data_IF_981282298040
#
_entry.id   IF_981282298040
#
_cell.length_a   1.000
_cell.length_b   1.000
_cell.length_c   1.000
_cell.angle_alpha   90.00
_cell.angle_beta   90.00
_cell.angle_gamma   90.00
#
_symmetry.space_group_name_H-M   'P 1'
#
loop_
_entity.id
_entity.type
_entity.pdbx_description
1 polymer ?
#
# COMPACT_ATOMS: atom_id res chain seq x y z
N UNK A 1 -29.89 -48.23 -6.86
CA UNK A 1 -30.66 -47.17 -6.54
C UNK A 1 -30.01 -46.85 -5.16
N UNK A 2 -29.20 -47.67 -4.23
CA UNK A 2 -29.03 -46.89 -3.10
C UNK A 2 -27.66 -46.05 -3.06
N UNK A 3 -26.62 -46.67 -3.96
CA UNK A 3 -25.42 -46.25 -4.17
C UNK A 3 -25.44 -44.38 -4.78
N UNK A 4 -26.52 -44.29 -5.97
CA UNK A 4 -26.65 -43.19 -6.28
C UNK A 4 -27.15 -41.94 -5.11
N UNK A 5 -27.16 -42.19 -4.36
CA UNK A 5 -27.66 -41.01 -3.35
C UNK A 5 -26.53 -40.89 -2.12
N UNK A 6 -25.57 -42.11 -2.32
CA UNK A 6 -24.42 -41.64 -1.61
C UNK A 6 -22.81 -40.98 -2.49
N UNK A 7 -22.79 -40.87 -3.38
CA UNK A 7 -22.44 -40.20 -4.49
C UNK A 7 -22.59 -38.62 -4.32
N UNK A 8 -24.05 -38.14 -4.09
CA UNK A 8 -24.65 -36.72 -4.31
C UNK A 8 -24.46 -36.10 -2.30
N UNK A 9 -24.53 -36.98 -1.78
CA UNK A 9 -24.13 -36.53 -0.52
C UNK A 9 -23.01 -36.05 -0.43
N UNK A 10 -21.79 -36.61 -0.96
CA UNK A 10 -20.73 -36.31 -0.62
C UNK A 10 -19.89 -35.01 -1.65
N UNK A 11 -20.20 -35.12 -2.79
CA UNK A 11 -20.37 -34.17 -3.32
C UNK A 11 -20.91 -32.81 -2.62
N UNK A 12 -22.18 -32.58 -2.19
CA UNK A 12 -22.91 -31.56 -1.57
C UNK A 12 -21.92 -31.28 -0.47
N UNK A 13 -20.90 -32.28 0.46
CA UNK A 13 -20.17 -31.98 1.63
C UNK A 13 -18.93 -31.05 0.90
N UNK A 14 -18.67 -31.46 -0.20
CA UNK A 14 -17.38 -31.01 -0.01
C UNK A 14 -17.53 -29.74 -0.96
N UNK A 15 -18.94 -29.38 -1.52
CA UNK A 15 -19.13 -27.85 -2.02
C UNK A 15 -19.52 -27.16 -0.58
N UNK A 16 -19.81 -27.48 0.12
CA UNK A 16 -20.18 -26.52 1.63
C UNK A 16 -17.93 -26.32 2.59
N UNK A 17 -17.76 -27.33 2.22
CA UNK A 17 -16.31 -27.11 2.97
C UNK A 17 -15.73 -26.31 1.59
N UNK A 18 -15.68 -26.40 0.46
CA UNK A 18 -14.87 -25.34 -0.13
C UNK A 18 -14.89 -23.79 -0.35
N UNK A 19 -16.22 -23.80 0.64
CA UNK A 19 -16.69 -22.38 0.59
C UNK A 19 -16.35 -21.49 2.23
N UNK A 20 -15.50 -22.42 3.09
CA UNK A 20 -15.27 -21.95 4.24
C UNK A 20 -13.72 -21.61 4.27
N UNK A 21 -13.05 -20.69 3.83
CA UNK A 21 -11.81 -19.99 3.14
C UNK A 21 -12.59 -18.36 3.98
N UNK A 22 -12.69 -18.53 5.70
CA UNK A 22 -13.00 -17.78 6.58
C UNK A 22 -11.45 -17.22 6.31
N UNK A 23 -11.24 -15.74 6.09
CA UNK A 23 -9.80 -15.54 6.20
C UNK A 23 -9.23 -15.62 7.61
N UNK A 24 -8.29 -16.50 7.63
CA UNK A 24 -7.64 -16.28 8.93
C UNK A 24 -7.01 -14.56 9.12
N UNK A 25 -7.55 -13.87 8.79
CA UNK A 25 -6.97 -12.36 8.96
C UNK A 25 -7.78 -11.92 10.02
N UNK A 26 -7.02 -11.08 11.08
CA UNK A 26 -7.70 -11.25 12.19
C UNK A 26 -8.65 -10.25 11.42
N UNK A 27 -9.85 -10.20 12.10
CA UNK A 27 -10.74 -8.34 11.77
C UNK A 27 -10.17 -6.94 12.51
N UNK A 28 -9.12 -7.68 13.66
CA UNK A 28 -8.92 -6.58 14.26
C UNK A 28 -7.55 -6.18 14.01
N UNK A 29 -6.78 -4.91 13.47
CA UNK A 29 -5.42 -4.37 13.72
C UNK A 29 -4.69 -4.61 15.08
N UNK A 30 -3.30 -5.08 14.40
CA UNK A 30 -2.19 -5.38 15.84
C UNK A 30 -2.13 -3.58 15.88
N UNK A 31 -1.70 -3.19 17.75
CA UNK A 31 -1.59 -2.25 17.92
C UNK A 31 -0.11 -1.34 16.70
N UNK A 32 0.58 -2.15 16.42
CA UNK A 32 1.80 -2.32 15.36
C UNK A 32 1.29 -1.87 13.92
N UNK A 33 0.18 -2.62 13.51
CA UNK A 33 -0.66 -2.47 12.36
C UNK A 33 -1.16 -0.88 12.54
N UNK A 34 -1.73 -0.23 13.53
CA UNK A 34 -2.46 0.79 13.78
C UNK A 34 -1.48 1.83 13.58
N UNK A 35 -0.68 1.56 14.21
CA UNK A 35 1.14 2.63 14.15
C UNK A 35 1.11 3.17 12.80
N UNK A 36 1.31 1.35 12.08
CA UNK A 36 1.72 2.14 10.25
C UNK A 36 0.78 2.36 9.68
N UNK A 37 -0.39 2.16 9.76
CA UNK A 37 -1.56 2.63 8.86
C UNK A 37 -1.39 4.00 9.31
N UNK A 38 -1.39 4.73 10.75
CA UNK A 38 -1.56 5.94 10.77
C UNK A 38 -0.41 6.88 10.21
N UNK A 39 1.15 6.70 10.34
CA UNK A 39 2.36 6.86 9.68
C UNK A 39 2.25 6.53 8.35
N UNK A 40 1.35 5.66 7.74
CA UNK A 40 1.21 5.73 5.90
C UNK A 40 0.35 7.20 5.47
N UNK A 41 -0.89 7.48 6.53
CA UNK A 41 -1.47 8.09 6.18
C UNK A 41 -0.96 9.72 6.34
N UNK A 42 -0.28 9.90 6.98
CA UNK A 42 0.88 10.75 7.59
C UNK A 42 1.55 11.55 6.29
N UNK A 43 2.40 10.58 6.07
CA UNK A 43 3.43 10.54 5.56
C UNK A 43 2.66 11.35 3.92
N UNK A 44 1.71 9.78 3.00
CA UNK A 44 0.87 10.36 2.13
C UNK A 44 0.41 11.81 2.39
N UNK A 45 -0.25 12.62 3.28
CA UNK A 45 -0.66 13.56 3.22
C UNK A 45 0.13 14.77 3.42
N UNK A 46 1.35 14.63 3.47
CA UNK A 46 2.79 15.50 4.35
C UNK A 46 3.27 15.25 2.39
N UNK A 47 3.01 14.25 1.75
CA UNK A 47 3.92 14.33 0.43
C UNK A 47 2.99 14.79 -0.77
N UNK A 48 1.58 14.96 -0.67
CA UNK A 48 0.93 15.47 -1.06
C UNK A 48 1.20 17.30 -0.72
N UNK A 49 0.81 17.79 -0.09
CA UNK A 49 1.43 18.51 0.72
C UNK A 49 2.58 19.63 -0.31
N UNK A 50 3.93 18.70 0.04
CA UNK A 50 5.18 19.38 -1.22
C UNK A 50 4.75 18.66 -2.35
N UNK A 51 3.95 18.26 -2.11
CA UNK A 51 3.92 18.19 -4.13
C UNK A 51 3.53 19.07 -4.86
N UNK A 52 1.65 19.58 -4.41
CA UNK A 52 0.86 20.96 -4.82
C UNK A 52 1.89 22.01 -4.39
N UNK A 53 3.06 22.55 -3.53
CA UNK A 53 4.07 23.08 -3.24
C UNK A 53 4.71 23.70 -4.44
N UNK A 54 5.09 22.31 -5.03
CA UNK A 54 5.95 22.09 -6.22
C UNK A 54 5.05 22.71 -7.51
N UNK A 55 3.96 22.19 -7.80
CA UNK A 55 3.32 22.39 -8.41
C UNK A 55 3.05 23.85 -8.93
N UNK A 56 2.86 24.44 -7.36
CA UNK A 56 2.63 25.74 -7.71
C UNK A 56 3.99 26.68 -7.88
N UNK A 57 4.72 26.26 -7.36
CA UNK A 57 6.20 26.62 -7.99
C UNK A 57 6.38 26.46 -9.20
N UNK A 58 5.95 25.41 -10.13
CA UNK A 58 5.72 25.04 -11.32
C UNK A 58 5.31 26.33 -12.19
N UNK A 59 3.97 26.46 -11.83
CA UNK A 59 2.88 27.30 -12.31
C UNK A 59 3.65 28.88 -12.23
N UNK A 60 4.02 29.14 -11.25
CA UNK A 60 4.22 30.52 -10.81
C UNK A 60 5.97 31.10 -10.68
N UNK A 61 6.42 31.69 -11.74
CA UNK A 61 7.51 32.49 -11.68
C UNK A 61 8.44 33.01 -10.23
N UNK A 62 7.45 32.59 -9.06
CA UNK A 62 7.55 33.35 -8.04
C UNK A 62 8.34 32.51 -6.64
N UNK A 63 8.84 31.45 -7.14
CA UNK A 63 9.79 30.43 -6.33
C UNK A 63 11.38 30.65 -6.57
N UNK A 64 11.75 30.76 -5.49
CA UNK A 64 13.23 30.55 -5.35
C UNK A 64 13.72 29.03 -5.98
N UNK A 65 15.11 28.77 -6.02
CA UNK A 65 15.91 27.69 -6.46
C UNK A 65 15.13 27.06 -5.66
N UNK A 66 15.84 27.63 -4.29
CA UNK A 66 15.60 26.69 -2.78
C UNK A 66 14.34 26.24 -2.17
N UNK A 67 13.48 27.14 -2.92
CA UNK A 67 12.06 26.52 -2.16
C UNK A 67 11.60 25.42 -3.26
N UNK A 68 11.73 25.22 -4.32
CA UNK A 68 11.80 24.26 -5.09
C UNK A 68 12.40 22.99 -4.87
N UNK A 69 13.83 23.12 -4.50
CA UNK A 69 14.71 22.13 -4.10
C UNK A 69 13.79 21.49 -2.01
N UNK A 70 13.74 22.54 -1.33
CA UNK A 70 13.36 22.49 -0.13
C UNK A 70 11.73 21.25 -0.35
N UNK A 71 10.89 21.52 -1.24
CA UNK A 71 9.21 21.12 -1.68
C UNK A 71 9.75 19.79 -1.90
N UNK A 72 11.05 19.20 -2.95
CA UNK A 72 10.96 18.26 -3.83
C UNK A 72 12.09 17.11 -2.67
N UNK A 73 12.75 18.05 -1.22
CA UNK A 73 13.35 17.52 -0.84
C UNK A 73 12.46 16.57 0.37
N UNK A 74 11.65 17.12 0.45
CA UNK A 74 10.54 16.76 1.42
C UNK A 74 9.11 15.86 0.83
N UNK A 75 9.03 16.28 -0.48
CA UNK A 75 8.12 14.89 -0.83
C UNK A 75 9.07 13.50 -0.88
N UNK A 76 10.43 13.63 -1.32
CA UNK A 76 10.95 12.43 -1.38
C UNK A 76 11.27 11.72 -0.15
N UNK A 77 11.70 12.73 1.55
CA UNK A 77 11.36 12.21 2.47
C UNK A 77 9.86 11.57 2.73
N UNK A 78 8.51 11.78 2.71
CA UNK A 78 7.44 11.56 2.57
C UNK A 78 7.45 10.00 2.17
N UNK A 79 8.08 10.63 1.12
CA UNK A 79 7.83 8.98 0.06
C UNK A 79 8.54 8.01 0.85
N UNK A 80 9.90 7.99 1.50
CA UNK A 80 10.38 6.96 1.77
C UNK A 80 9.95 6.87 3.54
N UNK A 81 9.08 7.61 4.06
CA UNK A 81 8.17 7.22 4.99
C UNK A 81 7.01 6.47 4.98
N UNK A 82 5.90 6.70 4.14
CA UNK A 82 5.67 5.52 3.88
C UNK A 82 5.89 4.39 3.46
N UNK A 83 7.31 3.99 2.98
CA UNK A 83 7.41 2.59 2.29
C UNK A 83 7.75 1.99 3.76
N UNK A 84 8.54 2.82 4.87
CA UNK A 84 8.91 2.83 5.76
C UNK A 84 7.88 2.21 6.53
N UNK A 85 6.69 2.70 6.28
CA UNK A 85 4.93 2.46 7.46
C UNK A 85 4.91 1.38 6.71
N UNK A 86 4.71 1.08 5.46
CA UNK A 86 3.96 0.17 4.40
C UNK A 86 5.23 -1.49 5.06
N UNK A 87 6.49 -1.19 4.71
CA UNK A 87 7.05 -2.37 5.55
C UNK A 87 6.85 -2.65 6.80
N UNK A 88 6.27 -1.85 7.73
CA UNK A 88 5.98 -2.49 8.67
C UNK A 88 4.38 -2.89 9.08
N UNK A 89 3.78 -2.97 7.93
CA UNK A 89 2.47 -3.03 8.24
C UNK A 89 2.29 -4.43 7.74
N UNK A 90 1.46 -5.40 8.79
CA UNK A 90 1.70 -6.85 8.46
C UNK A 90 0.11 -7.21 8.59
N UNK A 91 -1.23 -6.90 8.22
CA UNK A 91 -2.14 -6.95 8.10
C UNK A 91 -2.82 -6.87 6.49
N UNK A 92 -3.76 -7.91 6.35
CA UNK A 92 -3.78 -8.42 5.18
C UNK A 92 -2.68 -8.60 4.34
N UNK A 93 -1.38 -8.74 4.17
CA UNK A 93 -0.57 -8.87 3.99
C UNK A 93 -0.23 -10.38 3.47
N UNK A 94 -1.27 -10.99 2.77
CA UNK A 94 -1.04 -12.43 1.86
C UNK A 94 0.22 -12.35 1.34
N UNK A 95 0.34 -11.48 0.44
CA UNK A 95 1.29 -11.33 -0.83
C UNK A 95 2.63 -11.07 -0.03
N UNK A 96 3.09 -10.26 1.00
CA UNK A 96 4.11 -9.65 1.08
C UNK A 96 4.62 -11.07 3.03
N UNK A 97 5.09 -12.14 2.38
CA UNK A 97 6.13 -13.14 3.17
C UNK A 97 7.70 -12.30 3.12
N UNK A 98 7.90 -11.16 2.63
CA UNK A 98 8.78 -10.41 2.95
C UNK A 98 8.69 -9.82 4.37
N UNK A 99 8.73 -10.32 5.20
CA UNK A 99 9.16 -9.83 6.86
C UNK A 99 10.41 -9.27 6.07
N UNK A 100 10.53 -7.95 5.69
CA UNK A 100 11.45 -7.21 6.31
C UNK A 100 12.14 -7.27 7.56
N UNK A 101 12.94 -7.69 8.23
CA UNK A 101 13.46 -7.98 9.35
C UNK A 101 13.88 -6.35 9.93
N UNK A 102 13.64 -6.14 10.86
CA UNK A 102 13.44 -4.07 10.73
C UNK A 102 14.99 -3.63 11.18
N UNK A 103 16.44 -4.38 10.54
CA UNK A 103 17.21 -3.98 9.93
C UNK A 103 17.40 -3.04 8.51
N UNK A 104 16.70 -1.96 8.40
CA UNK A 104 16.69 -1.31 7.29
C UNK A 104 18.32 -1.09 6.93
N UNK A 105 18.60 -2.38 5.52
CA UNK A 105 19.47 -2.04 4.84
C UNK A 105 18.99 -1.70 3.47
N UNK A 106 19.13 0.13 3.30
CA UNK A 106 18.59 0.50 1.79
C UNK A 106 19.17 -0.54 1.04
N UNK A 107 17.95 -1.29 -0.04
CA UNK A 107 18.37 -1.68 -1.34
C UNK A 107 17.05 -0.98 -2.36
N UNK A 108 16.82 -0.42 -3.03
CA UNK A 108 15.87 0.10 -4.14
C UNK A 108 15.84 -0.85 -4.71
N UNK A 109 14.18 -1.89 -4.33
CA UNK A 109 13.26 -2.87 -5.26
C UNK A 109 12.50 -2.17 -6.48
N UNK A 110 13.32 -2.53 -7.36
CA UNK A 110 11.87 -2.30 -8.33
C UNK A 110 10.87 -3.70 -8.38
N UNK A 111 9.83 -3.34 -7.73
CA UNK A 111 8.67 -4.51 -7.68
C UNK A 111 7.58 -4.06 -8.86
N UNK A 112 7.50 -4.60 -10.11
CA UNK A 112 6.90 -4.35 -10.89
C UNK A 112 5.92 -5.83 -10.57
N UNK A 113 4.68 -5.21 -10.03
CA UNK A 113 3.24 -5.54 -10.03
C UNK A 113 2.47 -6.30 -10.66
N UNK A 114 2.12 -7.34 -11.11
CA UNK A 114 1.22 -8.05 -11.69
C UNK A 114 -0.05 -7.77 -11.29
N UNK A 115 -0.87 -7.24 -12.28
CA UNK A 115 -2.33 -7.32 -11.84
C UNK A 115 -3.34 -8.34 -11.29
N UNK A 116 -4.01 -8.40 -9.99
CA UNK A 116 -4.86 -8.86 -9.69
C UNK A 116 -6.37 -9.01 -8.65
N UNK A 117 -7.36 -9.91 -8.74
CA UNK A 117 -8.71 -9.42 -8.56
C UNK A 117 -9.37 -8.91 -7.52
N UNK A 118 -9.96 -7.73 -8.31
CA UNK A 118 -10.89 -6.92 -7.00
C UNK A 118 -11.80 -8.16 -6.05
N UNK A 119 -11.50 -8.19 -5.05
CA UNK A 119 -12.64 -9.00 -3.97
C UNK A 119 -12.15 -9.14 -2.76
N UNK A 120 -11.49 -8.28 -2.28
CA UNK A 120 -11.56 -8.47 -0.57
C UNK A 120 -11.66 -6.59 -0.11
N UNK A 121 -12.46 -6.87 1.01
CA UNK A 121 -12.74 -5.74 1.79
C UNK A 121 -11.39 -5.23 2.38
N UNK A 122 -10.70 -4.41 1.73
CA UNK A 122 -9.13 -4.12 1.67
C UNK A 122 -9.25 -2.91 2.80
N UNK A 123 -8.43 -3.23 4.11
CA UNK A 123 -9.11 -2.27 4.95
C UNK A 123 -7.63 -1.05 4.92
N UNK A 124 -7.82 -0.35 4.20
CA UNK A 124 -6.96 1.20 4.45
C UNK A 124 -5.39 1.00 4.00
N UNK A 125 -4.69 -0.37 3.37
CA UNK A 125 -3.75 -0.55 3.01
C UNK A 125 -3.47 -0.62 1.31
N UNK A 126 -4.36 -0.71 0.59
CA UNK A 126 -4.48 -0.93 -0.65
C UNK A 126 -4.52 0.34 -1.67
N UNK A 127 -5.65 1.37 -1.44
CA UNK A 127 -5.94 2.45 -1.46
C UNK A 127 -5.01 3.61 -1.55
N UNK A 128 -4.51 3.87 -0.44
CA UNK A 128 -3.27 4.54 0.38
C UNK A 128 -1.70 4.21 -0.81
N UNK A 129 -1.64 2.51 -0.81
CA UNK A 129 -0.96 2.67 -1.86
C UNK A 129 -0.97 2.69 -3.11
N UNK A 130 -2.00 2.59 -3.93
CA UNK A 130 -1.88 3.36 -5.04
C UNK A 130 -2.44 4.61 -5.18
N UNK A 131 -2.74 5.51 -4.19
CA UNK A 131 -2.70 6.75 -3.78
C UNK A 131 -1.34 7.61 -4.01
N UNK A 132 -0.09 6.81 -2.98
CA UNK A 132 1.28 6.78 -3.22
C UNK A 132 1.65 6.77 -4.37
N UNK A 133 1.16 5.96 -5.01
CA UNK A 133 2.31 5.43 -6.60
C UNK A 133 1.67 6.29 -7.26
N UNK A 134 0.63 7.10 -7.51
CA UNK A 134 -0.20 7.59 -8.60
C UNK A 134 0.43 9.15 -8.31
N UNK A 135 0.55 9.60 -6.83
CA UNK A 135 1.05 10.80 -6.09
C UNK A 135 2.32 10.71 -6.74
N UNK A 136 3.63 9.78 -6.76
CA UNK A 136 5.02 9.59 -7.42
C UNK A 136 4.67 9.70 -8.90
N UNK A 137 4.20 9.49 -9.63
CA UNK A 137 3.92 9.88 -10.50
C UNK A 137 3.72 11.13 -11.30
N UNK A 138 2.82 11.73 -10.68
CA UNK A 138 2.56 12.65 -11.05
C UNK A 138 3.57 13.81 -10.33
N UNK A 139 4.42 13.74 -9.39
CA UNK A 139 5.26 14.65 -8.89
C UNK A 139 6.63 14.30 -10.14
N UNK A 140 6.81 13.54 -10.85
CA UNK A 140 7.81 13.46 -11.62
C UNK A 140 7.80 14.68 -12.49
N UNK A 141 6.72 15.03 -13.01
CA UNK A 141 6.47 16.29 -14.04
C UNK A 141 6.94 17.46 -12.69
N UNK A 142 7.87 17.54 -12.18
CA UNK A 142 7.96 18.84 -11.19
C UNK A 142 9.20 18.65 -10.62
N UNK A 143 9.89 17.47 -10.80
CA UNK A 143 10.97 16.93 -10.15
C UNK A 143 12.34 17.75 -10.88
N UNK A 144 12.75 18.93 -10.21
CA UNK A 144 14.47 19.65 -10.72
C UNK A 144 15.28 18.65 -11.27
N UNK A 145 15.43 19.15 -12.55
CA UNK A 145 16.64 18.21 -13.03
C UNK A 145 18.02 18.40 -12.36
#
# INVERSE_FOLDING_TARGET
MKTLNLTLIIAAVFLLASCQKESDIPAELSAADKIATEGMEEAEHEALEHNEELAVCADSNNCTPSAIQTADSLFHYQSDMFDFHHANYSHNNLDDDHHHSAVSTHSHGNAEHAEEEEGADHGHSQESHYEMVELRAEHEQYHPN
#
